data_IF_415759137996
#
_entry.id   IF_415759137996
#
_cell.length_a   1.000
_cell.length_b   1.000
_cell.length_c   1.000
_cell.angle_alpha   90.00
_cell.angle_beta   90.00
_cell.angle_gamma   90.00
#
_symmetry.space_group_name_H-M   'P 1'
#
loop_
_entity.id
_entity.type
_entity.pdbx_description
1 polymer ?
#
# COMPACT_ATOMS: atom_id res chain seq x y z
N UNK A 1 -42.14 15.33 -6.88
CA UNK A 1 -41.56 14.72 -5.76
C UNK A 1 -41.10 13.11 -6.05
N UNK A 2 -41.48 11.96 -6.62
CA UNK A 2 -41.05 10.54 -6.82
C UNK A 2 -39.66 10.68 -7.78
N UNK A 3 -39.88 11.24 -8.57
CA UNK A 3 -38.11 11.29 -9.51
C UNK A 3 -37.49 12.18 -8.89
N UNK A 4 -37.42 12.80 -7.82
CA UNK A 4 -36.52 13.95 -7.13
C UNK A 4 -35.44 12.81 -5.86
N UNK A 5 -36.52 11.79 -5.14
CA UNK A 5 -36.55 10.90 -4.44
C UNK A 5 -35.48 10.08 -4.98
N UNK A 6 -35.68 9.60 -6.36
CA UNK A 6 -34.84 8.91 -7.09
C UNK A 6 -33.64 9.09 -7.33
N UNK A 7 -33.49 10.40 -7.44
CA UNK A 7 -32.02 11.21 -7.78
C UNK A 7 -31.23 11.02 -6.26
N UNK A 8 -31.55 11.44 -5.23
CA UNK A 8 -31.03 11.32 -3.95
C UNK A 8 -30.93 9.82 -3.49
N UNK A 9 -31.64 8.96 -3.98
CA UNK A 9 -31.40 7.67 -3.45
C UNK A 9 -30.20 7.30 -4.80
N UNK A 10 -30.14 7.59 -5.71
CA UNK A 10 -29.18 7.11 -6.69
C UNK A 10 -27.13 7.78 -6.49
N UNK A 11 -27.51 9.31 -5.78
CA UNK A 11 -26.37 9.85 -5.38
C UNK A 11 -25.91 9.37 -4.28
N UNK A 12 -27.19 9.32 -3.12
CA UNK A 12 -26.69 8.36 -1.84
C UNK A 12 -25.23 6.88 -1.70
N UNK A 13 -26.37 5.83 -2.73
CA UNK A 13 -25.80 4.64 -3.46
C UNK A 13 -24.50 4.72 -3.90
N UNK A 14 -24.07 5.91 -5.20
CA UNK A 14 -23.04 6.20 -5.59
C UNK A 14 -21.90 6.82 -4.42
N UNK A 15 -22.07 7.50 -3.63
CA UNK A 15 -21.28 7.91 -2.67
C UNK A 15 -20.97 6.78 -1.78
N UNK A 16 -21.53 5.79 -1.50
CA UNK A 16 -21.20 4.63 -0.62
C UNK A 16 -20.68 3.11 -1.57
N UNK A 17 -20.29 3.53 -2.94
CA UNK A 17 -19.65 2.76 -4.18
C UNK A 17 -17.83 3.34 -4.32
N UNK A 18 -17.93 4.65 -3.52
CA UNK A 18 -16.90 5.06 -3.92
C UNK A 18 -15.79 5.55 -2.35
N UNK A 19 -16.04 4.66 -1.87
CA UNK A 19 -15.34 4.60 -0.69
C UNK A 19 -13.69 3.94 -0.49
N UNK A 20 -12.79 4.56 0.52
CA UNK A 20 -11.25 3.86 0.09
C UNK A 20 -11.37 3.15 1.16
N UNK A 21 -11.07 1.87 0.66
CA UNK A 21 -10.82 0.78 1.23
C UNK A 21 -9.67 0.89 2.22
N UNK A 22 -9.86 0.25 3.18
CA UNK A 22 -8.48 0.35 4.85
C UNK A 22 -8.63 -1.32 4.70
N UNK A 23 -7.42 -2.17 4.47
CA UNK A 23 -7.40 -3.54 5.11
C UNK A 23 -5.96 -3.44 5.57
N UNK A 24 -5.31 -4.73 6.03
CA UNK A 24 -4.01 -4.90 6.25
C UNK A 24 -3.58 -6.24 5.11
N UNK A 25 -2.32 -6.26 4.65
CA UNK A 25 -1.74 -6.71 4.12
C UNK A 25 -0.40 -7.51 5.05
N UNK A 26 0.00 -8.59 4.34
CA UNK A 26 1.45 -9.32 5.03
C UNK A 26 2.74 -9.13 4.44
N UNK A 27 3.63 -8.29 4.83
CA UNK A 27 4.72 -7.79 3.75
C UNK A 27 6.08 -7.69 4.28
N UNK A 28 6.49 -6.71 3.78
CA UNK A 28 8.50 -6.49 4.59
C UNK A 28 8.32 -4.98 4.24
N UNK A 29 9.08 -4.36 5.30
CA UNK A 29 9.93 -3.50 5.69
C UNK A 29 11.30 -3.03 6.03
N UNK A 30 11.67 -3.92 4.59
CA UNK A 30 13.53 -3.51 4.48
C UNK A 30 14.24 -2.15 4.84
N UNK A 31 15.38 -2.60 5.74
CA UNK A 31 15.67 -1.31 6.37
C UNK A 31 15.38 -1.09 7.17
N UNK A 32 14.08 -1.23 8.32
CA UNK A 32 13.55 -0.88 9.30
C UNK A 32 13.46 -2.23 10.09
N UNK A 33 12.63 -3.41 9.57
CA UNK A 33 12.85 -4.76 9.90
C UNK A 33 13.49 -6.02 9.22
N UNK A 34 13.76 -6.75 9.82
CA UNK A 34 14.32 -8.01 9.47
C UNK A 34 13.62 -9.28 9.67
N UNK A 35 12.13 -8.92 9.54
CA UNK A 35 10.93 -9.73 9.79
C UNK A 35 9.62 -9.39 9.05
N UNK A 36 8.83 -10.25 9.07
CA UNK A 36 7.11 -9.74 8.13
C UNK A 36 6.51 -8.78 8.93
N UNK A 37 6.57 -7.90 8.32
CA UNK A 37 5.63 -6.67 8.81
C UNK A 37 4.06 -6.75 8.67
N UNK A 38 3.06 -6.25 9.17
CA UNK A 38 1.76 -5.92 8.92
C UNK A 38 1.18 -4.82 8.28
N UNK A 39 1.25 -4.16 6.88
CA UNK A 39 1.13 -2.75 6.36
C UNK A 39 -0.33 -2.93 6.35
N UNK A 40 -0.93 -1.67 7.23
CA UNK A 40 -2.31 -1.23 7.00
C UNK A 40 -1.61 -0.42 5.44
N UNK A 41 -2.68 -0.59 4.50
CA UNK A 41 -3.19 0.09 3.25
C UNK A 41 -4.58 0.74 2.95
N UNK A 42 -4.27 1.55 2.60
CA UNK A 42 -6.08 2.67 1.81
C UNK A 42 -5.78 2.38 0.01
N UNK A 43 -6.78 1.12 -0.56
CA UNK A 43 -6.94 1.37 -1.45
C UNK A 43 -8.31 2.45 -1.73
N UNK A 44 -7.58 3.51 -2.84
CA UNK A 44 -8.26 4.14 -3.60
C UNK A 44 -9.16 3.82 -4.75
N UNK A 45 -10.30 4.36 -5.50
CA UNK A 45 -11.36 3.90 -6.06
C UNK A 45 -10.83 3.93 -7.42
N UNK A 46 -9.54 4.77 -7.59
CA UNK A 46 -8.75 4.42 -8.95
C UNK A 46 -7.77 3.07 -9.12
N UNK A 47 -8.03 2.34 -8.02
CA UNK A 47 -6.75 1.27 -8.06
C UNK A 47 -5.73 1.87 -6.99
N UNK A 48 -5.34 2.89 -6.79
CA UNK A 48 -4.05 3.41 -6.50
C UNK A 48 -4.08 2.81 -5.04
N UNK A 49 -3.17 2.80 -4.42
CA UNK A 49 -2.74 1.73 -3.13
C UNK A 49 -1.68 2.71 -2.05
N UNK A 50 -2.22 3.26 -0.81
CA UNK A 50 -0.62 3.65 -0.33
C UNK A 50 -0.73 2.86 1.13
N UNK A 51 0.50 3.03 1.45
CA UNK A 51 0.59 1.99 2.83
C UNK A 51 0.73 3.64 3.60
N UNK A 52 -0.24 3.30 4.85
CA UNK A 52 -0.92 4.63 5.78
C UNK A 52 -0.35 4.06 7.03
N UNK A 53 0.24 2.80 7.31
CA UNK A 53 0.54 2.55 9.12
C UNK A 53 1.62 1.47 8.32
N UNK A 54 2.39 0.85 9.43
CA UNK A 54 3.65 -0.49 9.90
C UNK A 54 3.18 -0.71 10.96
N UNK A 55 3.14 -1.85 10.96
CA UNK A 55 3.07 -2.87 12.25
C UNK A 55 4.16 -4.07 12.78
N UNK A 56 5.02 -4.09 13.45
CA UNK A 56 6.21 -5.04 13.84
C UNK A 56 6.14 -5.85 14.53
N UNK A 57 5.74 -7.08 14.95
CA UNK A 57 5.42 -7.63 15.71
C UNK A 57 6.56 -8.50 16.94
N UNK A 58 7.67 -7.77 16.36
CA UNK A 58 8.95 -8.24 16.77
C UNK A 58 9.81 -7.16 17.08
N UNK A 59 9.50 -5.53 16.53
CA UNK A 59 10.54 -4.29 16.64
C UNK A 59 9.33 -3.57 17.94
N UNK A 60 10.13 -3.74 19.47
CA UNK A 60 9.80 -2.83 20.33
C UNK A 60 8.87 -2.24 19.87
N UNK A 61 8.04 -2.27 19.40
CA UNK A 61 6.43 -1.74 19.06
C UNK A 61 5.24 -3.04 20.03
N UNK A 62 4.42 -2.20 21.04
CA UNK A 62 3.34 -2.74 21.92
C UNK A 62 2.54 -3.40 20.95
N UNK A 63 1.99 -4.17 20.69
CA UNK A 63 0.70 -5.00 19.43
C UNK A 63 -0.06 -3.91 19.16
N UNK A 64 -0.88 -2.90 19.86
CA UNK A 64 -1.24 -2.00 20.00
C UNK A 64 -0.79 -0.50 19.59
N UNK A 65 0.32 -0.20 18.71
CA UNK A 65 1.70 0.93 18.15
C UNK A 65 1.43 0.44 16.95
N UNK A 66 0.94 0.85 15.97
CA UNK A 66 0.65 1.65 14.54
C UNK A 66 1.70 2.53 14.19
N UNK A 67 2.87 2.20 13.69
CA UNK A 67 3.40 3.36 12.92
C UNK A 67 3.24 3.82 11.72
N UNK A 68 3.02 5.30 11.81
CA UNK A 68 1.96 5.94 10.92
C UNK A 68 3.00 6.21 9.76
N UNK A 69 2.75 5.60 8.08
CA UNK A 69 3.17 6.26 7.03
C UNK A 69 2.64 6.84 6.12
N UNK A 70 3.34 7.49 5.14
CA UNK A 70 2.42 7.80 4.29
C UNK A 70 3.40 7.62 2.56
N UNK A 71 3.02 6.20 1.85
CA UNK A 71 4.00 6.05 1.03
C UNK A 71 2.98 5.17 -0.47
N UNK A 72 2.50 5.81 -1.11
CA UNK A 72 2.54 5.67 -2.57
C UNK A 72 3.36 4.31 -2.77
N UNK A 73 2.20 4.11 -2.81
CA UNK A 73 2.55 1.68 -3.93
C UNK A 73 2.66 2.12 -5.39
N UNK A 74 3.54 1.06 -6.02
CA UNK A 74 3.83 1.05 -6.95
C UNK A 74 3.38 -0.38 -7.32
N UNK A 75 3.19 -0.58 -8.69
CA UNK A 75 2.84 -2.06 -9.00
C UNK A 75 4.38 -2.62 -9.52
N UNK A 76 4.86 -3.59 -9.22
CA UNK A 76 6.12 -4.26 -9.15
C UNK A 76 6.00 -4.23 -11.01
N UNK A 77 4.75 -5.04 -11.61
CA UNK A 77 4.76 -5.24 -13.06
C UNK A 77 4.96 -4.37 -13.92
N UNK A 78 4.36 -3.40 -13.20
CA UNK A 78 4.53 -1.84 -14.01
C UNK A 78 6.07 -1.52 -14.41
N UNK A 79 6.86 -1.27 -13.39
CA UNK A 79 8.25 -0.82 -13.05
C UNK A 79 9.12 -2.03 -13.93
N UNK A 80 8.59 -3.11 -14.11
CA UNK A 80 9.40 -4.29 -14.53
C UNK A 80 9.47 -4.22 -16.19
N UNK A 81 7.82 -3.81 -16.59
CA UNK A 81 7.72 -4.09 -18.31
C UNK A 81 8.23 -2.45 -18.82
N UNK A 82 8.32 -1.24 -17.84
CA UNK A 82 8.45 -0.09 -18.26
C UNK A 82 10.31 -0.08 -18.17
N UNK A 83 10.67 0.41 -19.78
CA UNK A 83 12.09 0.39 -20.47
C UNK A 83 12.88 1.35 -20.20
N UNK A 84 12.36 2.30 -19.38
CA UNK A 84 13.04 3.39 -18.52
C UNK A 84 13.61 2.98 -16.89
N UNK A 85 12.93 1.65 -16.59
CA UNK A 85 13.18 1.34 -15.42
C UNK A 85 14.77 0.56 -15.05
N UNK A 86 16.35 0.99 -14.82
CA UNK A 86 17.28 0.59 -14.55
C UNK A 86 17.22 -0.99 -14.39
N UNK A 87 17.99 -1.82 -15.24
CA UNK A 87 17.82 -3.24 -15.04
C UNK A 87 18.09 -4.03 -13.91
N UNK A 88 19.04 -3.06 -13.05
CA UNK A 88 19.16 -3.31 -11.64
C UNK A 88 18.11 -3.64 -10.68
N UNK A 89 17.10 -2.50 -10.75
CA UNK A 89 15.62 -1.96 -10.26
C UNK A 89 15.27 -3.36 -10.45
N UNK A 90 15.14 -3.78 -11.51
CA UNK A 90 14.05 -4.74 -12.52
C UNK A 90 14.44 -6.36 -11.88
N UNK A 91 15.74 -6.14 -11.60
CA UNK A 91 16.45 -7.60 -11.18
C UNK A 91 16.18 -7.74 -9.78
N UNK A 92 16.62 -7.13 -9.18
CA UNK A 92 15.85 -6.74 -7.61
C UNK A 92 14.51 -6.83 -7.36
N UNK A 93 13.17 -6.25 -8.20
CA UNK A 93 12.04 -6.67 -7.60
C UNK A 93 11.56 -7.94 -8.63
N UNK A 94 12.27 -8.04 -8.87
CA UNK A 94 12.24 -9.64 -9.86
C UNK A 94 12.04 -10.86 -8.78
N UNK A 95 13.16 -10.66 -7.86
CA UNK A 95 13.38 -11.80 -6.24
C UNK A 95 11.97 -11.64 -5.72
N UNK A 96 11.13 -11.14 -5.97
CA UNK A 96 10.07 -11.00 -4.92
C UNK A 96 8.56 -11.30 -6.29
N UNK A 97 8.43 -10.83 -6.86
CA UNK A 97 7.23 -10.93 -7.84
C UNK A 97 7.64 -12.31 -8.41
N UNK A 98 6.50 -13.26 -8.27
CA UNK A 98 4.94 -12.78 -8.00
C UNK A 98 4.35 -12.44 -6.81
N UNK A 99 5.03 -13.24 -6.23
CA UNK A 99 4.31 -13.36 -4.71
C UNK A 99 3.89 -12.18 -4.13
N UNK A 100 4.61 -10.75 -4.01
CA UNK A 100 4.46 -9.76 -3.97
C UNK A 100 4.47 -8.98 -5.58
N UNK A 101 3.40 -7.82 -5.10
CA UNK A 101 2.61 -7.01 -6.26
C UNK A 101 3.36 -5.45 -6.05
N UNK A 102 3.45 -5.30 -4.87
CA UNK A 102 3.57 -3.49 -5.04
C UNK A 102 5.08 -3.53 -3.87
N UNK A 103 5.36 -2.31 -4.50
CA UNK A 103 6.90 -1.84 -3.69
C UNK A 103 6.45 0.03 -2.96
N UNK A 104 7.24 -0.07 -2.50
CA UNK A 104 7.36 1.88 -2.12
C UNK A 104 8.35 1.71 -1.21
N UNK A 105 8.87 3.43 -1.22
CA UNK A 105 10.38 4.04 -1.14
C UNK A 105 9.86 4.91 0.13
N UNK A 106 10.45 5.02 1.68
CA UNK A 106 10.43 6.07 2.54
C UNK A 106 11.64 5.67 3.07
N UNK A 107 11.31 6.45 4.13
CA UNK A 107 12.56 7.07 5.04
C UNK A 107 11.62 6.82 6.42
N UNK A 108 12.48 6.40 7.77
CA UNK A 108 11.75 6.06 8.72
C UNK A 108 13.53 6.13 9.39
N UNK A 109 12.93 7.25 10.12
CA UNK A 109 13.90 7.74 11.64
C UNK A 109 15.49 7.94 10.60
N UNK A 110 15.30 8.73 9.78
CA UNK A 110 15.98 8.96 8.50
C UNK A 110 16.70 8.05 7.94
N UNK A 111 16.45 6.62 8.31
CA UNK A 111 17.33 5.33 6.98
C UNK A 111 16.22 5.06 5.65
N UNK A 112 16.68 4.46 4.85
CA UNK A 112 15.87 4.58 3.95
C UNK A 112 15.23 3.05 3.79
N UNK A 113 13.90 3.12 3.56
CA UNK A 113 13.21 1.76 4.10
C UNK A 113 12.27 1.13 2.94
N UNK A 114 12.58 0.07 2.33
CA UNK A 114 11.51 -0.04 0.84
C UNK A 114 10.80 -1.10 1.83
N UNK A 115 9.21 -0.65 1.51
CA UNK A 115 7.86 -1.38 1.98
C UNK A 115 7.38 -2.37 0.46
N UNK A 116 7.28 -3.53 1.12
CA UNK A 116 7.18 -4.32 -0.26
C UNK A 116 6.00 -5.48 0.11
N UNK A 117 4.95 -5.77 -0.98
CA UNK A 117 3.90 -6.83 -0.19
C UNK A 117 3.53 -7.48 -1.26
#
# INVERSE_FOLDING_TARGET
MKKVILLYVMILISSIIYADEIRNVNGEARGFSNTSVIIKIKVQDNGKITAIALYDDYAILNKDKWMSIYVPMRKIEDDIANPNIPKETKNYLLKDYPKKKYYGNTKINNKPVTIIF
#
